data_IF_560438919781
#
_entry.id   IF_560438919781
#
_cell.length_a   1.000
_cell.length_b   1.000
_cell.length_c   1.000
_cell.angle_alpha   90.00
_cell.angle_beta   90.00
_cell.angle_gamma   90.00
#
_symmetry.space_group_name_H-M   'P 1'
#
loop_
_entity.id
_entity.type
_entity.pdbx_description
1 polymer ?
#
# COMPACT_ATOMS: atom_id res chain seq x y z
N UNK A 1 20.70 11.53 3.74
CA UNK A 1 20.23 11.79 4.95
C UNK A 1 18.29 11.61 5.10
N UNK A 2 18.15 11.56 3.85
CA UNK A 2 16.70 11.86 3.67
C UNK A 2 15.91 10.95 4.27
N UNK A 3 16.66 9.24 3.63
CA UNK A 3 16.29 7.97 4.06
C UNK A 3 16.36 7.31 5.69
N UNK A 4 16.92 8.30 6.54
CA UNK A 4 16.77 8.17 7.68
C UNK A 4 15.69 7.96 8.62
N UNK A 5 14.82 8.74 8.04
CA UNK A 5 13.45 8.53 9.09
C UNK A 5 12.70 7.54 8.90
N UNK A 6 12.81 6.47 8.13
CA UNK A 6 12.05 5.08 7.59
C UNK A 6 12.88 4.44 8.73
N UNK A 7 14.08 4.52 9.86
CA UNK A 7 14.69 2.99 10.48
C UNK A 7 13.78 3.94 11.83
N UNK A 8 13.12 4.92 12.17
CA UNK A 8 12.38 5.30 13.40
C UNK A 8 11.48 5.47 13.04
N UNK A 9 10.47 5.06 14.57
CA UNK A 9 9.12 4.63 14.85
C UNK A 9 8.22 6.18 14.65
N UNK A 10 7.45 5.79 14.02
CA UNK A 10 6.30 7.04 14.23
C UNK A 10 6.25 7.74 15.65
N UNK A 11 6.00 7.03 16.82
CA UNK A 11 6.24 7.49 18.09
C UNK A 11 7.60 8.20 18.25
N UNK A 12 8.51 8.30 17.42
CA UNK A 12 9.74 8.45 17.51
C UNK A 12 9.92 9.89 16.75
N UNK A 13 8.90 10.34 15.75
CA UNK A 13 9.09 11.34 15.13
C UNK A 13 9.75 10.65 13.84
N UNK A 14 9.58 9.39 13.24
CA UNK A 14 9.97 8.96 12.20
C UNK A 14 8.54 8.68 10.86
N UNK A 15 9.06 7.57 10.57
CA UNK A 15 8.39 7.21 9.64
C UNK A 15 7.58 5.55 9.08
N UNK A 16 8.73 4.75 9.90
CA UNK A 16 8.32 3.55 10.32
C UNK A 16 7.32 3.47 11.40
N UNK A 17 6.29 2.51 10.82
CA UNK A 17 5.20 1.27 11.77
C UNK A 17 5.19 0.33 11.75
N UNK A 18 4.18 -0.51 12.32
CA UNK A 18 4.31 -2.02 11.90
C UNK A 18 2.31 -1.90 12.08
N UNK A 19 2.34 -2.76 11.24
CA UNK A 19 0.82 -3.65 10.96
C UNK A 19 0.74 -5.23 11.34
N UNK A 20 0.25 -5.50 12.11
CA UNK A 20 0.57 -6.75 13.09
C UNK A 20 2.13 -6.89 13.60
N UNK A 21 3.05 -7.66 12.90
CA UNK A 21 4.35 -7.44 12.89
C UNK A 21 5.46 -7.42 11.63
N UNK A 22 4.48 -6.66 10.66
CA UNK A 22 5.41 -5.99 9.10
C UNK A 22 5.62 -4.76 9.53
N UNK A 23 6.72 -4.25 9.13
CA UNK A 23 6.88 -3.09 8.88
C UNK A 23 6.10 -2.60 7.51
N UNK A 24 5.36 -1.15 8.21
CA UNK A 24 5.46 -0.11 7.19
C UNK A 24 6.33 1.20 7.25
N UNK A 25 6.26 1.79 5.93
CA UNK A 25 6.25 3.34 5.85
C UNK A 25 5.15 3.96 5.67
N UNK A 26 5.34 4.99 6.14
CA UNK A 26 3.65 5.44 6.42
C UNK A 26 4.17 6.86 5.40
N UNK A 27 3.14 6.96 4.35
CA UNK A 27 2.85 8.08 3.97
C UNK A 27 1.89 9.37 4.85
N UNK A 28 1.23 8.61 5.60
CA UNK A 28 0.43 9.95 6.77
C UNK A 28 0.65 9.02 7.76
N UNK A 29 2.16 9.89 9.16
CA UNK A 29 2.50 9.06 9.87
C UNK A 29 1.44 9.36 10.97
N UNK A 30 1.06 8.62 11.53
CA UNK A 30 0.05 8.79 13.47
C UNK A 30 0.20 8.40 14.21
N UNK A 31 0.52 8.79 15.25
CA UNK A 31 0.92 7.67 16.43
C UNK A 31 -0.51 7.15 17.42
N UNK A 32 -1.14 7.74 16.89
CA UNK A 32 -2.64 6.75 16.93
C UNK A 32 -3.35 5.27 16.03
N UNK A 33 -2.58 5.40 15.26
CA UNK A 33 -2.55 4.43 14.36
C UNK A 33 -1.94 4.01 13.02
N UNK A 34 -1.84 2.90 12.86
CA UNK A 34 -1.15 2.48 11.68
C UNK A 34 -1.81 3.03 10.32
N UNK A 35 -1.82 3.30 9.45
CA UNK A 35 -2.56 3.85 8.52
C UNK A 35 -2.58 3.09 7.38
N UNK A 36 -1.30 2.74 6.68
CA UNK A 36 -0.98 2.20 5.74
C UNK A 36 -1.47 2.08 4.43
N UNK A 37 -1.73 3.37 3.71
CA UNK A 37 -2.14 3.82 2.58
C UNK A 37 -0.89 2.89 1.85
N UNK A 38 -1.71 2.28 0.82
CA UNK A 38 -1.09 1.32 -0.27
C UNK A 38 -0.42 1.67 -1.23
N UNK A 39 -0.58 3.31 -1.95
CA UNK A 39 0.27 3.51 -2.82
C UNK A 39 1.37 4.59 -2.24
N UNK A 40 1.04 5.01 -1.24
CA UNK A 40 2.24 5.41 -0.93
C UNK A 40 3.09 4.71 -0.18
N UNK A 41 2.61 3.43 0.49
CA UNK A 41 4.03 2.51 0.46
C UNK A 41 4.16 1.79 -0.74
N UNK A 42 4.18 1.87 -1.68
CA UNK A 42 4.82 1.63 -2.88
C UNK A 42 5.54 2.52 -3.95
N UNK A 43 5.11 3.97 -3.20
CA UNK A 43 5.94 5.08 -3.91
C UNK A 43 7.14 5.05 -3.15
N UNK A 44 7.06 4.56 -1.67
CA UNK A 44 8.21 4.73 -0.71
C UNK A 44 9.03 3.83 -1.08
N UNK A 45 8.85 2.65 -1.53
CA UNK A 45 9.59 1.32 -2.37
C UNK A 45 10.03 1.55 -3.37
N UNK A 46 9.72 2.50 -3.99
CA UNK A 46 10.35 3.08 -5.64
C UNK A 46 11.23 3.72 -5.24
N UNK A 47 11.17 5.15 -4.20
CA UNK A 47 12.67 5.91 -3.54
C UNK A 47 13.49 5.10 -3.53
N UNK A 48 13.18 4.23 -2.48
CA UNK A 48 14.16 3.30 -2.18
C UNK A 48 15.24 2.68 -3.30
N UNK A 49 14.61 1.92 -4.45
CA UNK A 49 14.71 1.41 -5.32
C UNK A 49 15.88 2.26 -6.32
N UNK A 50 15.74 3.22 -6.64
CA UNK A 50 15.94 4.62 -7.19
C UNK A 50 17.09 4.96 -6.55
N UNK A 51 17.32 5.04 -5.25
CA UNK A 51 18.65 5.00 -4.52
C UNK A 51 19.12 3.70 -4.29
N UNK A 52 18.93 2.70 -4.72
CA UNK A 52 19.86 1.57 -4.73
C UNK A 52 20.35 1.40 -6.00
N UNK A 53 20.07 1.70 -7.26
CA UNK A 53 20.15 1.99 -8.12
C UNK A 53 21.33 3.28 -8.20
N UNK A 54 20.81 4.28 -7.78
CA UNK A 54 22.02 5.44 -8.08
C UNK A 54 23.18 6.27 -7.36
N UNK A 55 22.91 5.35 -5.87
CA UNK A 55 24.16 6.15 -4.78
C UNK A 55 24.55 4.19 -4.00
N UNK A 56 24.05 3.49 -4.18
CA UNK A 56 24.51 1.57 -3.75
C UNK A 56 24.23 1.76 -2.64
N UNK A 57 23.37 2.65 -2.07
CA UNK A 57 22.63 3.12 -0.59
C UNK A 57 22.74 1.87 0.01
N UNK A 58 23.60 1.11 1.34
CA UNK A 58 22.90 0.30 2.10
C UNK A 58 21.93 -0.07 2.64
N UNK A 59 21.54 1.22 3.31
CA UNK A 59 20.57 1.60 4.09
C UNK A 59 19.04 1.23 3.50
N UNK A 60 19.06 2.32 1.82
CA UNK A 60 18.19 2.13 1.01
C UNK A 60 17.72 0.80 0.95
N UNK A 61 19.03 -0.40 0.45
CA UNK A 61 18.87 -1.73 0.25
C UNK A 61 18.43 -2.48 0.95
N UNK A 62 18.49 -2.24 2.66
CA UNK A 62 17.86 -3.09 3.40
C UNK A 62 16.11 -2.87 3.14
N UNK A 63 15.98 -1.44 3.91
CA UNK A 63 14.80 -0.73 3.83
C UNK A 63 14.34 -1.50 2.82
N UNK A 64 14.34 -1.47 1.11
CA UNK A 64 13.39 -1.87 0.44
C UNK A 64 12.93 -3.22 0.58
N UNK A 65 14.34 -4.33 0.72
CA UNK A 65 13.76 -5.91 1.47
C UNK A 65 12.91 -5.99 2.31
N UNK A 66 13.28 -5.29 3.34
CA UNK A 66 12.39 -5.45 4.49
C UNK A 66 10.64 -4.98 4.19
N UNK A 67 10.87 -4.11 2.92
CA UNK A 67 9.23 -3.23 2.70
C UNK A 67 8.37 -4.35 1.90
N UNK A 68 9.93 -4.92 0.45
CA UNK A 68 9.04 -6.00 -0.21
C UNK A 68 8.53 -7.14 0.56
N UNK A 69 9.27 -7.74 1.56
CA UNK A 69 8.81 -8.58 2.56
C UNK A 69 7.48 -8.74 3.12
N UNK A 70 7.26 -7.28 3.77
CA UNK A 70 5.59 -6.83 4.27
C UNK A 70 5.18 -6.74 3.29
N UNK A 71 5.15 -6.07 2.10
CA UNK A 71 4.08 -5.79 1.39
C UNK A 71 3.42 -7.10 0.49
N UNK A 72 4.49 -8.15 0.14
CA UNK A 72 3.54 -9.52 0.19
C UNK A 72 2.95 -9.83 1.37
N UNK A 73 3.31 -9.59 2.56
CA UNK A 73 2.49 -10.69 3.52
C UNK A 73 1.29 -9.65 3.20
N UNK A 74 1.35 -7.99 3.80
CA UNK A 74 -0.28 -7.83 3.90
C UNK A 74 -0.78 -7.06 2.15
N UNK A 75 -0.63 -7.76 1.34
CA UNK A 75 -1.49 -7.84 -0.06
C UNK A 75 -2.28 -8.60 0.20
N UNK A 76 -2.70 -9.57 1.27
CA UNK A 76 -4.04 -10.07 1.04
C UNK A 76 -5.30 -9.41 2.02
N UNK A 77 -4.85 -8.81 2.78
CA UNK A 77 -5.36 -7.39 3.58
C UNK A 77 -6.25 -6.43 3.03
N UNK A 78 -5.44 -6.07 1.40
CA UNK A 78 -5.75 -4.73 0.79
C UNK A 78 -6.69 -5.58 0.05
N UNK A 79 -6.89 -6.84 -0.21
CA UNK A 79 -8.14 -7.21 -1.11
C UNK A 79 -9.41 -7.72 -0.59
N UNK A 80 -10.08 -6.91 -1.29
CA UNK A 80 -11.45 -7.20 -0.74
C UNK A 80 -12.41 -8.32 -1.18
N UNK A 81 -11.81 -8.95 -2.67
CA UNK A 81 -12.70 -9.66 -3.04
C UNK A 81 -13.04 -9.42 -3.90
N UNK A 82 -13.51 -8.14 -4.43
CA UNK A 82 -14.32 -7.17 -5.96
C UNK A 82 -13.31 -5.73 -6.40
N UNK A 83 -12.81 -5.21 -4.89
CA UNK A 83 -11.84 -4.64 -5.29
C UNK A 83 -10.89 -4.17 -3.82
N UNK A 84 -9.81 -3.37 -4.40
CA UNK A 84 -8.60 -2.73 -3.11
C UNK A 84 -9.16 -2.02 -2.50
N UNK A 85 -8.50 -2.15 -1.35
CA UNK A 85 -8.26 -1.08 -0.09
C UNK A 85 -7.66 0.13 -0.04
N UNK A 86 -8.07 1.40 0.26
CA UNK A 86 -7.00 2.48 0.25
C UNK A 86 -5.77 2.31 1.09
N UNK A 87 -5.99 2.03 2.44
CA UNK A 87 -5.81 1.85 3.85
C UNK A 87 -5.82 0.92 4.65
N UNK A 88 -5.07 0.58 5.77
CA UNK A 88 -5.27 -1.15 6.33
C UNK A 88 -6.39 -0.69 7.30
N UNK A 89 -6.18 0.73 8.21
CA UNK A 89 -7.21 0.82 9.06
C UNK A 89 -9.00 0.87 8.91
N UNK A 90 -9.25 0.45 9.94
CA UNK A 90 -11.09 0.16 9.69
C UNK A 90 -12.01 1.34 10.45
N UNK A 91 -11.74 2.39 9.75
CA UNK A 91 -12.99 3.16 10.08
C UNK A 91 -13.93 4.21 9.45
N UNK A 92 -14.92 4.61 9.65
CA UNK A 92 -16.29 3.28 10.32
C UNK A 92 -15.95 2.08 9.88
N UNK A 93 -15.30 1.81 8.72
CA UNK A 93 -14.80 0.26 7.66
C UNK A 93 -13.90 0.31 6.92
N UNK A 94 -13.60 -0.69 6.27
CA UNK A 94 -13.17 -0.59 5.09
C UNK A 94 -12.76 -0.01 4.20
N UNK A 95 -11.49 0.74 3.72
CA UNK A 95 -12.02 2.16 3.00
C UNK A 95 -11.17 1.58 1.99
N UNK A 96 -12.69 1.47 0.87
CA UNK A 96 -12.40 1.10 -0.74
C UNK A 96 -11.57 2.06 -1.63
N UNK A 97 -10.82 1.37 -1.93
CA UNK A 97 -9.88 2.76 -2.93
C UNK A 97 -10.90 3.40 -3.72
N UNK A 98 -10.57 4.60 -4.39
CA UNK A 98 -11.39 5.22 -5.91
C UNK A 98 -10.78 4.33 -6.84
N UNK A 99 -11.42 4.32 -8.07
CA UNK A 99 -10.83 3.57 -9.10
C UNK A 99 -9.53 4.34 -9.94
N UNK A 100 -9.40 5.31 -9.47
CA UNK A 100 -7.94 5.92 -9.56
C UNK A 100 -7.23 5.55 -8.73
N UNK A 101 -7.03 5.46 -7.54
CA UNK A 101 -6.50 4.91 -6.74
C UNK A 101 -6.12 3.19 -6.74
N UNK A 102 -7.14 2.23 -7.51
CA UNK A 102 -7.29 1.11 -7.96
C UNK A 102 -6.65 0.83 -8.66
N UNK A 103 -6.71 1.34 -9.84
CA UNK A 103 -5.67 1.44 -10.84
C UNK A 103 -4.64 2.08 -10.48
N UNK A 104 -3.86 2.75 -10.13
CA UNK A 104 -2.77 3.09 -9.32
C UNK A 104 -2.12 1.76 -8.69
N UNK A 105 -2.76 1.53 -8.02
CA UNK A 105 -2.27 0.15 -7.01
C UNK A 105 -1.52 -1.12 -7.98
N UNK A 106 -2.79 -1.42 -8.95
CA UNK A 106 -2.63 -2.86 -9.64
C UNK A 106 -1.62 -2.67 -10.64
N UNK A 107 -0.82 -1.38 -11.21
CA UNK A 107 0.11 -0.61 -12.14
C UNK A 107 1.26 -0.44 -10.93
N UNK A 108 1.18 -0.25 -9.83
CA UNK A 108 2.28 -0.01 -9.00
C UNK A 108 2.53 -1.42 -8.60
N UNK A 109 2.11 -2.70 -8.61
CA UNK A 109 2.25 -3.95 -8.36
C UNK A 109 3.21 -4.56 -9.59
N UNK A 110 2.23 -3.90 -10.63
CA UNK A 110 2.94 -4.51 -12.13
C UNK A 110 4.43 -4.27 -11.72
N UNK A 111 4.94 -3.16 -11.64
CA UNK A 111 6.07 -2.37 -11.59
C UNK A 111 6.90 -2.46 -11.02
N UNK A 112 6.47 -3.39 -9.55
CA UNK A 112 6.83 -3.64 -8.18
C UNK A 112 7.76 -5.39 -8.96
N UNK A 113 6.54 -6.54 -9.75
CA UNK A 113 7.30 -7.38 -10.35
C UNK A 113 8.28 -7.22 -11.13
N UNK A 114 8.05 -6.20 -12.04
CA UNK A 114 9.48 -6.44 -13.01
C UNK A 114 10.65 -5.91 -12.26
N UNK A 115 10.52 -5.36 -11.21
CA UNK A 115 11.68 -4.70 -10.45
C UNK A 115 12.24 -6.03 -9.34
N UNK A 116 10.86 -6.75 -9.15
CA UNK A 116 11.60 -7.62 -7.97
C UNK A 116 11.63 -9.30 -8.92
N UNK A 117 10.71 -9.46 -9.81
CA UNK A 117 10.64 -10.97 -10.09
C UNK A 117 9.66 -11.29 -9.39
N UNK A 118 8.97 -11.35 -8.29
CA UNK A 118 7.72 -11.75 -7.16
C UNK A 118 7.02 -11.87 -8.17
N UNK A 119 6.50 -13.06 -7.97
CA UNK A 119 5.01 -13.47 -8.99
C UNK A 119 3.58 -12.68 -8.11
N UNK A 120 4.08 -12.80 -6.37
CA UNK A 120 2.44 -12.27 -5.75
C UNK A 120 2.54 -10.93 -6.72
N UNK A 121 3.40 -10.15 -6.99
CA UNK A 121 3.00 -8.76 -7.43
C UNK A 121 2.27 -8.79 -8.45
N UNK A 122 2.94 -9.66 -10.03
CA UNK A 122 1.66 -10.24 -10.74
C UNK A 122 0.40 -10.34 -10.52
N UNK A 123 0.30 -11.75 -9.50
CA UNK A 123 -0.44 -12.14 -9.94
C UNK A 123 -2.30 -11.30 -9.22
N UNK A 124 -1.50 -10.40 -8.08
CA UNK A 124 -2.33 -8.86 -7.63
C UNK A 124 -2.85 -8.20 -8.46
N UNK A 125 -1.89 -8.31 -9.11
CA UNK A 125 -1.98 -6.99 -10.22
C UNK A 125 -2.72 -7.17 -11.36
N UNK A 126 -3.18 -8.35 -11.74
CA UNK A 126 -3.65 -8.89 -12.96
C UNK A 126 -5.41 -9.54 -12.26
N UNK A 127 -5.45 -9.74 -10.61
CA UNK A 127 -6.29 -9.59 -10.11
C UNK A 127 -7.22 -8.63 -10.13
N UNK A 128 -6.41 -7.69 -9.60
CA UNK A 128 -7.35 -6.25 -9.43
C UNK A 128 -7.33 -5.14 -10.95
N UNK A 129 -7.09 -5.75 -11.84
CA UNK A 129 -7.23 -5.47 -13.00
C UNK A 129 -8.65 -5.63 -13.51
N UNK A 130 -8.89 -7.58 -13.57
CA UNK A 130 -9.68 -7.72 -13.42
C UNK A 130 -11.03 -7.37 -12.77
N UNK A 131 -10.96 -6.91 -11.56
CA UNK A 131 -11.67 -6.08 -10.83
C UNK A 131 -12.19 -4.52 -11.81
N UNK A 132 -11.65 -4.43 -11.98
CA UNK A 132 -11.64 -2.78 -12.98
C UNK A 132 -12.51 -2.78 -14.39
N UNK A 133 -12.05 -4.52 -14.81
CA UNK A 133 -12.85 -4.52 -16.04
C UNK A 133 -13.99 -5.31 -15.68
N UNK A 134 -15.07 -5.92 -14.18
CA UNK A 134 -15.92 -6.09 -13.89
C UNK A 134 -16.95 -4.86 -13.63
N UNK A 135 -17.81 -4.84 -14.01
CA UNK A 135 -19.96 -4.00 -14.17
C UNK A 135 -19.37 -4.42 -12.56
N UNK A 136 -19.63 -5.79 -12.46
CA UNK A 136 -20.33 -5.98 -11.15
C UNK A 136 -19.18 -5.81 -9.84
N UNK A 137 -17.66 -5.50 -9.74
CA UNK A 137 -16.87 -5.32 -9.22
C UNK A 137 -17.15 -3.76 -9.09
N UNK A 138 -17.21 -2.79 -10.05
CA UNK A 138 -17.15 -1.13 -9.82
C UNK A 138 -18.61 -0.88 -9.75
N UNK A 139 -19.85 -1.58 -9.92
CA UNK A 139 -21.34 -1.06 -8.70
C UNK A 139 -20.84 -1.57 -7.28
N UNK A 140 -20.05 -2.51 -7.13
CA UNK A 140 -20.31 -3.18 -5.42
C UNK A 140 -19.19 -2.09 -4.93
N UNK A 141 -18.06 -1.53 -5.39
CA UNK A 141 -17.20 -0.57 -4.48
C UNK A 141 -17.75 0.70 -4.77
N UNK A 142 -18.18 1.08 -5.44
CA UNK A 142 -19.26 2.37 -5.79
C UNK A 142 -20.34 2.46 -4.72
N UNK A 143 -21.20 1.39 -4.71
CA UNK A 143 -22.39 1.16 -3.49
C UNK A 143 -21.69 1.06 -1.94
N UNK A 144 -20.40 0.19 -2.09
CA UNK A 144 -19.91 0.50 -0.71
C UNK A 144 -19.32 1.80 -0.21
N UNK A 145 -18.40 2.62 -1.14
CA UNK A 145 -17.94 3.96 -1.20
C UNK A 145 -19.20 4.72 -0.59
N UNK A 146 -20.26 4.65 -1.41
CA UNK A 146 -21.29 5.68 -1.00
C UNK A 146 -21.95 5.17 0.40
N UNK A 147 -21.84 4.28 0.75
CA UNK A 147 -22.12 4.01 2.65
C UNK A 147 -21.20 4.06 3.37
N UNK A 148 -20.30 4.32 2.86
CA UNK A 148 -19.08 4.78 3.61
C UNK A 148 -19.35 6.62 3.86
N UNK A 149 -19.55 7.49 2.98
CA UNK A 149 -19.52 8.90 2.41
C UNK A 149 -20.91 9.30 3.25
N UNK A 150 -22.24 8.47 3.53
CA UNK A 150 -22.94 8.64 4.32
C UNK A 150 -23.04 8.54 5.93
N UNK A 151 -21.78 7.65 6.34
CA UNK A 151 -21.46 7.57 8.06
C UNK A 151 -20.55 8.72 8.22
N UNK A 152 -19.72 9.72 7.35
CA UNK A 152 -18.94 10.69 7.41
C UNK A 152 -19.49 11.95 7.88
N UNK A 153 -20.83 12.01 7.31
CA UNK A 153 -21.95 13.32 7.10
C UNK A 153 -22.96 13.70 8.39
N UNK A 154 -22.17 12.89 9.88
CA UNK A 154 -23.20 12.99 11.05
C UNK A 154 -22.12 12.95 12.52
#
# INVERSE_FOLDING_TARGET
DAIKPFEKNVSEGGLLNHFKSFPIYEEYPSNRRTVGALCGFMFILFGFYDLMLTNQNPLATDLFKKGIQSLKNLLPLYDLGYWSRYYLFDYPKEYVASYTYHSLQYEQLKSLYYITGEKVFLEYSQKWEKYSNSYYCKLTALAKKLTYAKKLSW
#
